data_IF_985188821700
#
_entry.id   IF_985188821700
#
_cell.length_a   1.000
_cell.length_b   1.000
_cell.length_c   1.000
_cell.angle_alpha   90.00
_cell.angle_beta   90.00
_cell.angle_gamma   90.00
#
_symmetry.space_group_name_H-M   'P 1'
#
loop_
_entity.id
_entity.type
_entity.pdbx_description
1 polymer ?
#
# COMPACT_ATOMS: atom_id res chain seq x y z
N UNK A 1 -0.97 -14.95 3.23
CA UNK A 1 -1.21 -13.71 3.28
C UNK A 1 -1.48 -12.71 4.18
N UNK A 2 -1.53 -11.23 3.55
CA UNK A 2 -1.41 -10.10 4.30
C UNK A 2 -2.48 -9.86 4.62
N UNK A 3 -2.82 -9.04 6.12
CA UNK A 3 -4.25 -8.63 6.48
C UNK A 3 -4.46 -7.21 7.30
N UNK A 4 -5.05 -6.24 6.68
CA UNK A 4 -5.45 -5.08 7.75
C UNK A 4 -5.18 -5.54 9.20
N UNK A 5 -4.55 -5.35 10.29
CA UNK A 5 -4.83 -5.62 11.65
C UNK A 5 -4.31 -4.48 12.49
N UNK A 6 -4.86 -4.82 13.47
CA UNK A 6 -4.67 -3.34 15.02
C UNK A 6 -4.05 -4.67 16.22
N UNK A 7 -2.91 -3.82 16.85
CA UNK A 7 -2.70 -4.67 18.14
C UNK A 7 -3.43 -4.14 18.96
N UNK A 8 -3.95 -4.96 20.16
CA UNK A 8 -4.95 -4.55 21.39
C UNK A 8 -4.50 -3.22 21.88
N UNK A 9 -3.85 -2.94 22.17
CA UNK A 9 -3.11 -1.49 23.25
C UNK A 9 -2.62 -0.64 22.20
N UNK A 10 -2.54 0.68 22.63
CA UNK A 10 -2.32 1.79 22.74
C UNK A 10 -3.41 2.65 21.94
N UNK A 11 -2.94 4.25 21.55
CA UNK A 11 -4.00 4.97 21.21
C UNK A 11 -4.67 4.31 19.35
N UNK A 12 -5.62 5.03 19.27
CA UNK A 12 -6.42 3.94 18.12
C UNK A 12 -5.70 4.37 16.29
N UNK A 13 -5.48 5.95 16.69
CA UNK A 13 -4.46 6.76 15.67
C UNK A 13 -2.88 5.88 15.56
N UNK A 14 -2.62 5.14 16.17
CA UNK A 14 -1.34 4.37 16.35
C UNK A 14 -0.84 3.14 16.27
N UNK A 15 -2.09 2.43 16.15
CA UNK A 15 -1.82 0.93 16.57
C UNK A 15 -2.34 -0.12 15.43
N UNK A 16 -2.39 0.52 14.31
CA UNK A 16 -1.95 -0.11 12.95
C UNK A 16 -0.96 -1.06 12.48
N UNK A 17 -1.41 -2.28 11.59
CA UNK A 17 -0.37 -3.36 11.65
C UNK A 17 -0.57 -4.61 10.41
N UNK A 18 0.56 -4.67 9.81
CA UNK A 18 0.12 -5.96 8.92
C UNK A 18 0.23 -7.42 9.62
N UNK A 19 -0.89 -7.73 9.39
CA UNK A 19 -1.46 -9.49 10.10
C UNK A 19 -0.81 -9.65 8.76
N UNK A 20 -0.55 -11.37 9.69
CA UNK A 20 -0.13 -12.39 8.56
C UNK A 20 -0.54 -13.87 9.11
N UNK A 21 -1.06 -14.26 7.66
CA UNK A 21 -1.97 -15.71 8.05
C UNK A 21 -1.05 -16.71 6.93
N UNK A 22 -0.13 -17.85 7.12
CA UNK A 22 -0.36 -19.03 6.23
C UNK A 22 -0.96 -19.55 5.71
N UNK A 23 -1.09 -20.92 4.87
CA UNK A 23 -1.94 -21.60 4.03
C UNK A 23 -1.10 -22.56 3.53
N UNK A 24 -1.21 -24.36 3.59
CA UNK A 24 -0.89 -24.75 2.50
C UNK A 24 -1.82 -25.02 1.63
N UNK A 25 -3.20 -24.96 1.64
CA UNK A 25 -4.51 -25.21 0.96
C UNK A 25 -5.32 -24.57 0.42
N UNK A 26 -4.99 -23.08 0.95
CA UNK A 26 -5.99 -21.98 0.63
C UNK A 26 -7.67 -21.95 2.03
N UNK A 27 -7.36 -22.93 2.55
CA UNK A 27 -8.84 -23.39 3.24
C UNK A 27 -8.65 -23.18 4.75
N UNK A 28 -7.60 -23.87 5.10
CA UNK A 28 -7.12 -23.69 6.97
C UNK A 28 -5.98 -22.64 6.64
N UNK A 29 -6.25 -21.59 7.65
CA UNK A 29 -4.89 -21.03 7.61
C UNK A 29 -4.30 -20.78 9.30
N UNK A 30 -3.33 -20.75 9.38
CA UNK A 30 -2.31 -20.51 10.63
C UNK A 30 -1.86 -19.16 11.11
N UNK A 31 -2.80 -18.12 11.66
CA UNK A 31 -2.43 -16.97 12.25
C UNK A 31 -0.84 -16.80 12.56
N UNK A 32 -0.54 -15.56 12.31
CA UNK A 32 1.09 -15.75 12.83
C UNK A 32 1.47 -14.46 13.68
N UNK A 33 2.21 -14.30 14.04
CA UNK A 33 2.57 -13.03 14.35
C UNK A 33 2.55 -11.86 13.31
N UNK A 34 2.09 -10.44 13.28
CA UNK A 34 2.35 -9.32 12.70
C UNK A 34 3.71 -8.90 12.05
N UNK A 35 3.50 -9.12 10.43
CA UNK A 35 5.00 -8.53 9.76
C UNK A 35 5.90 -7.24 10.29
N UNK A 36 4.79 -5.85 10.83
CA UNK A 36 5.40 -4.81 11.52
C UNK A 36 5.16 -4.49 12.41
N UNK A 37 5.89 -3.68 13.27
CA UNK A 37 5.37 -2.99 14.72
C UNK A 37 4.65 -1.47 14.40
N UNK A 38 3.58 -1.10 15.18
CA UNK A 38 3.36 0.03 14.62
C UNK A 38 4.03 1.27 15.11
N UNK A 39 3.76 2.11 14.05
CA UNK A 39 4.41 3.28 13.30
C UNK A 39 3.50 4.89 12.98
N UNK A 40 2.92 4.70 13.81
CA UNK A 40 1.79 6.11 13.83
C UNK A 40 0.62 5.99 12.82
N UNK A 41 0.61 4.78 12.63
CA UNK A 41 -0.87 4.30 11.36
C UNK A 41 -1.97 3.92 12.33
N UNK A 42 -2.89 4.06 12.34
CA UNK A 42 -3.90 3.75 12.56
C UNK A 42 -4.49 2.29 12.33
N UNK A 43 -4.86 1.97 10.81
CA UNK A 43 -4.84 0.90 10.05
C UNK A 43 -3.60 1.01 8.74
N UNK A 44 -3.57 -0.07 8.30
CA UNK A 44 -2.80 -0.52 6.93
C UNK A 44 -3.72 -1.37 6.06
N UNK A 45 -4.64 -0.41 5.49
CA UNK A 45 -5.70 -1.14 4.21
C UNK A 45 -5.39 -1.33 3.49
N UNK A 46 -5.82 -2.44 2.45
CA UNK A 46 -5.62 -3.21 1.04
C UNK A 46 -4.18 -3.75 1.01
N UNK A 47 -3.32 -4.27 2.12
CA UNK A 47 -2.20 -4.23 1.93
C UNK A 47 -1.89 -5.19 0.71
N UNK A 48 -0.55 -5.06 0.02
CA UNK A 48 -0.06 -5.97 -1.03
C UNK A 48 1.16 -5.65 -1.00
N UNK A 49 1.80 -6.95 -1.98
CA UNK A 49 3.02 -7.16 -1.84
C UNK A 49 3.54 -6.82 -3.31
N UNK A 50 4.89 -6.31 -3.98
CA UNK A 50 5.17 -6.96 -5.33
C UNK A 50 6.69 -6.69 -5.42
N UNK A 51 7.48 -7.16 -6.19
CA UNK A 51 8.81 -6.70 -6.60
C UNK A 51 9.30 -5.77 -7.50
N UNK A 52 9.55 -4.83 -7.25
CA UNK A 52 8.95 -3.44 -8.32
C UNK A 52 10.45 -3.16 -8.59
N UNK A 53 11.26 -3.35 -9.49
CA UNK A 53 12.60 -2.68 -9.56
C UNK A 53 13.71 -3.35 -9.67
N UNK A 54 13.30 -4.47 -9.13
CA UNK A 54 13.86 -5.80 -8.35
C UNK A 54 13.95 -5.19 -6.16
N UNK A 55 13.30 -4.36 -6.20
CA UNK A 55 13.19 -3.99 -4.88
C UNK A 55 11.24 -4.83 -4.39
N UNK A 56 11.49 -5.59 -3.35
CA UNK A 56 10.12 -6.04 -2.43
C UNK A 56 9.68 -4.67 -2.12
N UNK A 57 8.42 -4.37 -2.13
CA UNK A 57 7.38 -3.15 -1.63
C UNK A 57 6.30 -3.51 -0.85
N UNK A 58 6.17 -3.67 0.35
CA UNK A 58 4.56 -3.65 0.85
C UNK A 58 3.91 -2.26 0.46
N UNK A 59 2.90 -1.99 -0.03
CA UNK A 59 2.17 -1.38 -0.26
C UNK A 59 0.59 -1.45 0.37
N UNK A 60 0.61 0.04 1.23
CA UNK A 60 -1.39 0.17 1.97
C UNK A 60 -1.52 1.53 1.75
N UNK A 61 -2.83 1.50 1.96
CA UNK A 61 -3.39 2.79 2.45
C UNK A 61 -4.10 3.18 3.49
N UNK A 62 -3.96 4.02 4.19
CA UNK A 62 -4.60 4.80 5.36
C UNK A 62 -5.59 6.23 5.08
N UNK A 63 -6.63 6.12 5.83
CA UNK A 63 -7.11 7.68 6.22
C UNK A 63 -6.85 7.94 7.75
N UNK A 64 -6.19 7.09 8.38
CA UNK A 64 -5.84 7.56 9.93
C UNK A 64 -4.76 7.50 9.84
N UNK A 65 -4.02 8.27 10.27
CA UNK A 65 -2.40 8.43 10.91
C UNK A 65 -2.40 9.60 11.90
N UNK A 66 -0.94 9.38 12.53
CA UNK A 66 -1.03 10.43 13.53
C UNK A 66 0.25 10.73 13.13
N UNK A 67 0.73 11.21 11.96
CA UNK A 67 2.24 12.21 11.73
C UNK A 67 2.02 13.25 11.59
N UNK A 68 2.38 14.49 12.02
CA UNK A 68 2.52 16.39 12.02
C UNK A 68 1.83 16.46 10.58
N UNK A 69 2.27 16.05 9.65
CA UNK A 69 2.15 16.40 8.66
C UNK A 69 0.26 16.00 8.33
N UNK A 70 -0.51 16.64 8.84
CA UNK A 70 -1.99 16.52 8.65
C UNK A 70 -2.54 16.59 6.87
N UNK A 71 -1.64 17.08 6.52
CA UNK A 71 -1.70 17.14 4.52
C UNK A 71 -1.41 15.59 3.95
N UNK A 72 -0.99 14.50 4.65
CA UNK A 72 -1.07 12.95 4.16
C UNK A 72 -2.30 12.03 4.42
N UNK A 73 -3.73 12.57 5.16
CA UNK A 73 -4.52 11.77 5.33
C UNK A 73 -5.14 11.36 3.47
N UNK A 74 -5.68 10.22 3.55
CA UNK A 74 -6.46 9.07 2.56
C UNK A 74 -5.11 9.04 1.38
N UNK A 75 -3.92 8.85 2.01
CA UNK A 75 -2.97 8.36 0.91
C UNK A 75 -2.59 6.88 0.45
N UNK A 76 -1.62 6.09 -0.49
CA UNK A 76 -0.87 4.91 -0.52
C UNK A 76 0.20 5.43 -0.42
N UNK A 77 0.88 4.53 0.35
CA UNK A 77 1.92 4.52 1.02
C UNK A 77 2.79 2.85 0.71
N UNK A 78 3.81 3.22 -0.13
CA UNK A 78 4.72 1.88 -0.10
C UNK A 78 5.97 2.39 0.81
N UNK A 79 6.54 0.65 1.45
CA UNK A 79 7.37 0.91 2.23
C UNK A 79 8.46 -0.43 1.61
N UNK A 80 9.46 0.10 1.47
CA UNK A 80 10.60 -0.98 0.79
C UNK A 80 10.79 -2.00 2.22
N UNK A 81 11.35 -2.97 1.50
CA UNK A 81 11.41 -4.51 2.23
C UNK A 81 12.61 -5.52 2.04
N UNK A 82 12.87 -6.11 2.65
CA UNK A 82 14.19 -7.32 2.22
C UNK A 82 13.66 -8.46 1.14
N UNK A 83 12.30 -9.15 1.77
CA UNK A 83 11.97 -10.37 1.09
C UNK A 83 10.04 -9.74 1.60
N UNK A 84 8.99 -10.36 0.21
CA UNK A 84 7.98 -9.94 -0.17
C UNK A 84 7.36 -10.48 1.38
N UNK A 85 8.05 -11.09 2.50
CA UNK A 85 7.15 -11.60 3.67
C UNK A 85 7.96 -10.30 4.76
N UNK A 86 8.66 -9.48 4.15
CA UNK A 86 9.24 -8.45 5.34
C UNK A 86 10.80 -8.95 5.58
N UNK A 87 11.53 -8.58 6.88
CA UNK A 87 10.32 -7.73 7.50
C UNK A 87 10.52 -6.11 7.11
N UNK A 88 9.40 -5.34 7.23
CA UNK A 88 8.68 -4.25 7.30
C UNK A 88 9.30 -3.07 8.51
N UNK A 89 10.11 -2.10 7.85
CA UNK A 89 9.96 -0.96 8.67
C UNK A 89 8.86 0.13 8.27
N UNK A 90 7.82 0.22 8.73
CA UNK A 90 6.44 0.92 8.83
C UNK A 90 7.39 2.37 8.56
N UNK A 91 8.14 2.84 9.45
CA UNK A 91 8.82 4.31 9.44
C UNK A 91 9.81 4.51 8.18
N UNK A 92 10.03 4.04 7.80
CA UNK A 92 10.41 3.88 5.97
C UNK A 92 9.28 4.17 5.29
N UNK A 93 8.04 4.39 5.95
CA UNK A 93 6.73 3.94 4.50
C UNK A 93 6.75 5.88 4.06
N UNK A 94 6.80 5.75 2.60
CA UNK A 94 7.08 7.15 1.52
C UNK A 94 5.62 7.25 1.16
N UNK A 95 4.97 8.28 0.81
CA UNK A 95 3.99 8.43 0.28
C UNK A 95 3.48 8.35 -1.15
N UNK A 96 2.76 7.59 -1.98
CA UNK A 96 2.68 7.48 -3.19
C UNK A 96 1.99 8.74 -3.89
N UNK A 97 2.61 9.59 -4.88
CA UNK A 97 2.14 10.33 -5.61
C UNK A 97 0.90 9.49 -6.58
N UNK A 98 -0.13 10.03 -6.19
CA UNK A 98 -1.11 9.01 -7.09
C UNK A 98 -2.49 9.18 -6.53
N UNK A 99 -3.04 10.55 -6.63
CA UNK A 99 -3.87 11.36 -6.17
C UNK A 99 -5.07 10.85 -6.99
N UNK A 100 -6.39 10.72 -5.62
CA UNK A 100 -7.94 10.04 -6.27
C UNK A 100 -8.01 8.85 -6.38
N UNK A 101 -6.97 7.71 -6.24
CA UNK A 101 -6.80 6.08 -6.10
C UNK A 101 -7.23 6.10 -4.98
N UNK A 102 -8.33 5.25 -4.97
CA UNK A 102 -9.02 4.02 -4.10
C UNK A 102 -8.33 2.65 -4.07
N UNK A 103 -7.70 2.02 -2.54
CA UNK A 103 -7.49 0.62 -3.14
C UNK A 103 -6.77 0.57 -4.34
N UNK A 104 -5.38 1.35 -4.54
CA UNK A 104 -4.72 0.94 -5.68
C UNK A 104 -4.32 -0.56 -5.86
N UNK A 105 -3.90 -1.33 -6.87
CA UNK A 105 -2.93 -2.72 -7.34
C UNK A 105 -1.80 -2.49 -7.94
N UNK A 106 -0.87 -2.74 -7.85
CA UNK A 106 0.55 -3.16 -8.80
C UNK A 106 0.07 -4.07 -9.38
N UNK A 107 0.18 -4.16 -11.04
CA UNK A 107 -0.25 -5.52 -11.89
C UNK A 107 1.33 -5.40 -12.62
N UNK A 108 1.56 -6.55 -13.08
CA UNK A 108 2.94 -6.82 -14.06
C UNK A 108 2.14 -7.02 -15.25
N UNK A 109 1.90 -6.19 -16.10
CA UNK A 109 1.66 -6.44 -17.77
C UNK A 109 2.30 -7.46 -18.40
N UNK A 110 2.02 -8.08 -19.57
CA UNK A 110 2.55 -9.05 -20.41
C UNK A 110 3.65 -9.21 -20.92
N UNK A 111 4.11 -7.49 -20.90
CA UNK A 111 5.15 -6.75 -21.45
C UNK A 111 6.33 -7.22 -20.58
N UNK A 112 5.83 -7.48 -19.05
CA UNK A 112 6.81 -7.59 -18.07
C UNK A 112 6.93 -6.18 -17.05
N UNK A 113 6.65 -5.13 -17.66
CA UNK A 113 6.14 -3.74 -17.14
C UNK A 113 5.21 -3.90 -16.09
N UNK A 114 5.69 -3.04 -14.23
CA UNK A 114 5.00 -2.40 -13.18
C UNK A 114 4.14 -1.84 -13.85
N UNK A 115 2.72 -1.92 -13.20
CA UNK A 115 1.79 -0.89 -13.90
C UNK A 115 0.63 -0.54 -12.20
N UNK A 116 0.21 0.75 -12.32
CA UNK A 116 -0.84 0.70 -11.02
C UNK A 116 -1.96 1.04 -11.34
N UNK A 117 -2.89 0.21 -11.12
CA UNK A 117 -4.34 0.35 -11.35
C UNK A 117 -5.15 0.90 -10.02
N UNK A 118 -6.24 1.66 -9.98
CA UNK A 118 -7.25 1.85 -8.96
C UNK A 118 -8.71 2.28 -9.24
N UNK A 119 -9.08 2.53 -8.05
CA UNK A 119 -10.74 2.79 -8.26
C UNK A 119 -10.65 4.21 -7.83
N UNK A 120 -11.41 4.87 -9.22
CA UNK A 120 -11.99 6.27 -9.28
C UNK A 120 -13.17 6.29 -8.49
N UNK A 121 -13.18 6.70 -7.53
CA UNK A 121 -14.14 7.03 -6.39
C UNK A 121 -15.27 7.63 -7.59
N UNK A 122 -14.66 9.36 -7.52
CA UNK A 122 -15.35 10.43 -7.71
C UNK A 122 -14.51 10.91 -9.08
N UNK A 123 -15.28 11.79 -9.87
CA UNK A 123 -15.14 12.87 -10.61
C UNK A 123 -16.17 14.12 -10.31
N UNK A 124 -15.43 15.36 -10.41
CA UNK A 124 -15.99 16.46 -10.46
C UNK A 124 -17.37 16.70 -9.02
N UNK A 125 -16.57 15.70 -8.13
CA UNK A 125 -18.02 15.53 -6.84
C UNK A 125 -18.96 14.35 -7.05
N UNK A 126 -19.00 13.44 -8.13
CA UNK A 126 -20.02 12.58 -8.30
C UNK A 126 -19.23 11.39 -8.73
N UNK A 127 -19.55 10.56 -7.82
CA UNK A 127 -19.48 8.86 -7.98
C UNK A 127 -19.42 8.53 -9.02
N UNK A 128 -18.65 7.56 -9.94
CA UNK A 128 -18.01 7.19 -10.56
C UNK A 128 -18.20 5.98 -10.92
N UNK A 129 -17.25 5.42 -9.59
CA UNK A 129 -16.97 3.70 -9.79
C UNK A 129 -16.24 2.95 -10.53
N UNK A 130 -14.98 3.65 -11.22
CA UNK A 130 -14.32 3.29 -12.28
C UNK A 130 -13.06 2.67 -12.16
N UNK A 131 -12.28 1.59 -12.98
CA UNK A 131 -11.03 1.20 -12.79
C UNK A 131 -10.23 2.12 -13.61
N UNK A 132 -8.92 3.33 -13.22
CA UNK A 132 -8.47 3.55 -14.22
C UNK A 132 -7.60 2.70 -15.33
N UNK A 133 -7.47 3.21 -15.86
CA UNK A 133 -6.27 2.71 -16.97
C UNK A 133 -4.79 2.66 -15.90
N UNK A 134 -3.89 1.19 -16.80
CA UNK A 134 -3.51 1.04 -16.02
C UNK A 134 -1.96 2.00 -16.21
N UNK A 135 -1.33 2.41 -14.98
CA UNK A 135 -0.36 3.57 -15.14
C UNK A 135 1.28 2.95 -15.19
N UNK A 136 2.04 2.94 -15.42
CA UNK A 136 3.53 2.98 -15.98
C UNK A 136 3.87 2.94 -14.25
N UNK A 137 4.72 1.96 -13.40
CA UNK A 137 5.30 3.11 -12.13
C UNK A 137 6.71 2.10 -12.48
N UNK A 138 7.36 2.86 -11.81
CA UNK A 138 8.93 2.60 -11.34
C UNK A 138 9.60 3.13 -9.89
N UNK A 139 10.30 2.07 -9.38
CA UNK A 139 11.01 2.60 -7.92
C UNK A 139 12.20 2.79 -8.01
N UNK A 140 12.99 3.68 -7.20
CA UNK A 140 14.29 4.07 -6.72
C UNK A 140 14.65 3.93 -5.30
N UNK A 141 15.56 3.99 -4.88
CA UNK A 141 15.54 4.31 -3.21
C UNK A 141 15.46 5.58 -3.36
N UNK A 142 16.36 6.52 -4.06
CA UNK A 142 16.16 7.55 -4.06
C UNK A 142 14.37 8.59 -4.04
N UNK A 143 14.29 8.35 -4.69
CA UNK A 143 12.82 8.85 -5.45
C UNK A 143 11.28 7.79 -4.87
N UNK A 144 11.78 6.72 -4.19
CA UNK A 144 10.46 5.91 -4.07
C UNK A 144 9.80 5.32 -4.91
N UNK A 145 8.29 4.88 -4.48
CA UNK A 145 7.42 4.21 -5.96
C UNK A 145 6.93 5.84 -6.99
N UNK A 146 6.63 5.56 -8.19
CA UNK A 146 6.53 7.03 -8.47
C UNK A 146 5.75 6.19 -9.72
N UNK A 147 4.75 6.81 -10.20
CA UNK A 147 4.20 6.63 -11.69
C UNK A 147 4.98 7.30 -12.56
N UNK A 148 5.37 6.44 -14.11
CA UNK A 148 5.97 6.65 -14.91
C UNK A 148 5.54 7.10 -16.03
N UNK A 149 4.72 7.59 -16.34
CA UNK A 149 3.73 8.62 -17.67
C UNK A 149 3.53 9.69 -17.24
N UNK A 150 3.79 10.83 -18.04
CA UNK A 150 3.44 12.14 -18.20
C UNK A 150 2.22 12.60 -17.54
N UNK A 151 2.04 13.57 -16.47
CA UNK A 151 0.92 14.62 -16.46
C UNK A 151 -0.45 13.77 -16.65
N UNK A 152 -1.35 12.69 -17.00
CA UNK A 152 -2.58 12.38 -16.88
C UNK A 152 -2.87 11.70 -15.66
N UNK A 153 -3.53 12.72 -14.70
CA UNK A 153 -4.07 12.14 -13.94
C UNK A 153 -5.55 11.38 -14.70
N UNK A 154 -5.55 10.13 -13.41
CA UNK A 154 -6.64 9.30 -13.78
C UNK A 154 -7.71 10.66 -13.71
#
# INVERSE_FOLDING_TARGET
>A
MLITARVPHGPARRRGVIGYARSDDLLNWDVQPPLTEPAGFGHLEVPQVAVVDGQPLLLFRTNLIDRSDAAAADQVWAVPGASVTGPWDLRAARPVPCPGLYAPRLVRAGTGSWQLIGLVNEREGVFVGELTDPVPVRYTAADGLRLSGGSGAP
#
